data_IF_154223880837
#
_entry.id   IF_154223880837
#
_cell.length_a   1.000
_cell.length_b   1.000
_cell.length_c   1.000
_cell.angle_alpha   90.00
_cell.angle_beta   90.00
_cell.angle_gamma   90.00
#
_symmetry.space_group_name_H-M   'P 1'
#
loop_
_entity.id
_entity.type
_entity.pdbx_description
1 polymer ?
#
# COMPACT_ATOMS: atom_id res chain seq x y z
N UNK A 1 -16.42 -25.77 8.43
CA UNK A 1 -16.71 -24.14 8.28
C UNK A 1 -15.35 -23.44 8.50
N UNK A 2 -14.88 -23.31 7.28
CA UNK A 2 -13.91 -22.38 6.90
C UNK A 2 -14.13 -21.17 7.70
N UNK A 3 -13.21 -20.65 8.45
CA UNK A 3 -13.14 -19.67 8.73
C UNK A 3 -12.94 -18.28 8.02
N UNK A 4 -13.50 -18.18 7.11
CA UNK A 4 -12.77 -16.81 6.43
C UNK A 4 -12.12 -15.76 7.14
N UNK A 5 -10.55 -15.57 7.25
CA UNK A 5 -10.14 -14.57 8.24
C UNK A 5 -10.26 -13.76 7.15
N UNK A 6 -10.57 -12.22 7.26
CA UNK A 6 -10.90 -11.09 6.60
C UNK A 6 -9.36 -10.31 5.98
N UNK A 7 -9.17 -9.90 5.46
CA UNK A 7 -8.06 -9.07 5.26
C UNK A 7 -7.24 -8.84 6.32
N UNK A 8 -6.10 -8.75 5.55
CA UNK A 8 -4.87 -8.42 7.36
C UNK A 8 -4.08 -6.88 7.15
N UNK A 9 -3.99 -6.86 7.49
CA UNK A 9 -2.38 -5.30 7.69
C UNK A 9 -1.88 -5.73 7.93
N UNK A 10 -0.66 -5.46 7.00
CA UNK A 10 0.61 -5.88 7.43
C UNK A 10 1.60 -4.64 7.19
N UNK A 11 2.74 -4.42 7.70
CA UNK A 11 3.98 -3.64 7.61
C UNK A 11 4.40 -4.27 6.17
N UNK A 12 5.34 -3.58 5.17
CA UNK A 12 6.08 -3.67 4.23
C UNK A 12 7.58 -2.79 4.39
N UNK A 13 9.01 -3.25 4.25
CA UNK A 13 9.80 -2.84 4.41
C UNK A 13 10.20 -1.81 3.08
N UNK A 14 10.20 -0.64 3.33
CA UNK A 14 11.08 0.56 1.94
C UNK A 14 11.81 -0.16 1.14
N UNK A 15 12.85 -0.83 1.73
CA UNK A 15 13.99 -1.21 1.06
C UNK A 15 13.72 -2.49 0.08
N UNK A 16 13.40 -3.79 0.92
CA UNK A 16 13.18 -4.66 0.84
C UNK A 16 11.80 -4.91 0.00
N UNK A 17 10.51 -4.32 0.25
CA UNK A 17 9.66 -4.74 -0.67
C UNK A 17 9.31 -3.30 -1.65
N UNK A 18 10.30 -3.03 -2.37
CA UNK A 18 10.25 -1.28 -2.76
C UNK A 18 9.57 -1.42 -4.08
N UNK A 19 9.90 -3.09 -5.10
CA UNK A 19 8.98 -3.53 -6.24
C UNK A 19 7.59 -3.71 -6.06
N UNK A 20 6.87 -4.33 -5.01
CA UNK A 20 5.77 -4.50 -4.24
C UNK A 20 4.80 -3.17 -3.83
N UNK A 21 5.43 -2.43 -3.47
CA UNK A 21 5.26 -1.29 -2.70
C UNK A 21 4.60 -0.24 -4.04
N UNK A 22 5.63 -0.19 -5.06
CA UNK A 22 5.57 0.72 -6.65
C UNK A 22 4.32 -0.41 -7.46
N UNK A 23 4.51 -1.52 -7.19
CA UNK A 23 3.16 -2.40 -8.22
C UNK A 23 1.88 -1.99 -7.36
N UNK A 24 2.38 -2.58 -6.22
CA UNK A 24 0.44 -2.10 -5.58
C UNK A 24 0.22 -0.39 -5.46
N UNK A 25 0.76 0.88 -5.13
CA UNK A 25 0.23 1.78 -5.15
C UNK A 25 -0.17 2.08 -7.22
N UNK A 26 0.88 1.88 -7.88
CA UNK A 26 0.49 2.06 -9.37
C UNK A 26 -1.04 1.18 -9.60
N UNK A 27 -1.17 0.21 -9.43
CA UNK A 27 -2.84 -0.85 -9.15
C UNK A 27 -3.65 -0.14 -8.51
N UNK A 28 -3.26 0.48 -7.06
CA UNK A 28 -4.68 1.33 -6.50
C UNK A 28 -4.43 2.79 -6.76
N UNK A 29 -3.82 3.13 -8.16
CA UNK A 29 -3.92 4.31 -9.08
C UNK A 29 -3.10 5.43 -7.76
N UNK A 30 -2.59 5.30 -6.71
CA UNK A 30 -1.77 6.40 -5.98
C UNK A 30 -0.08 6.22 -6.30
N UNK A 31 0.20 5.63 -7.04
CA UNK A 31 1.47 6.05 -7.77
C UNK A 31 1.36 6.75 -8.91
N UNK A 32 2.75 7.42 -9.51
CA UNK A 32 3.14 7.94 -10.43
C UNK A 32 4.33 6.90 -11.20
N UNK A 33 4.15 6.92 -12.07
CA UNK A 33 4.61 5.99 -13.70
C UNK A 33 6.26 7.97 -13.83
N UNK A 34 6.19 9.10 -12.98
CA UNK A 34 6.78 9.91 -13.84
C UNK A 34 8.19 10.27 -12.93
N UNK A 35 9.25 11.01 -13.41
CA UNK A 35 10.16 11.26 -12.39
C UNK A 35 9.92 12.46 -11.10
N UNK A 36 9.09 12.93 -11.39
CA UNK A 36 8.30 14.17 -9.79
C UNK A 36 8.18 12.97 -8.75
N UNK A 37 8.41 11.55 -9.38
CA UNK A 37 7.76 10.26 -7.70
C UNK A 37 9.64 10.12 -7.09
N UNK A 38 10.40 10.57 -7.69
CA UNK A 38 11.38 10.80 -7.07
C UNK A 38 11.50 11.36 -5.92
N UNK A 39 11.32 12.47 -5.88
CA UNK A 39 11.02 12.89 -4.63
C UNK A 39 10.44 13.00 -3.43
N UNK A 40 9.09 11.86 -4.19
CA UNK A 40 8.17 11.45 -2.60
C UNK A 40 9.23 9.55 -2.41
N UNK A 41 9.69 9.10 -3.53
CA UNK A 41 10.32 7.78 -3.11
C UNK A 41 11.59 8.34 -2.41
N UNK A 42 11.74 9.46 -1.96
CA UNK A 42 13.29 10.07 -0.81
C UNK A 42 12.05 9.88 0.97
N UNK A 43 10.83 9.84 0.91
CA UNK A 43 10.28 10.21 2.09
C UNK A 43 9.98 8.63 2.40
N UNK A 44 10.22 7.65 1.18
CA UNK A 44 9.83 5.86 1.33
C UNK A 44 10.88 5.55 2.69
N UNK A 45 12.12 5.31 2.78
CA UNK A 45 12.60 4.94 3.77
C UNK A 45 12.57 5.61 5.55
N UNK A 46 11.89 6.72 5.45
CA UNK A 46 11.28 7.46 6.89
C UNK A 46 10.01 7.01 7.03
N UNK A 47 9.32 6.31 6.01
CA UNK A 47 8.08 6.25 6.13
C UNK A 47 7.92 4.85 6.81
N UNK A 48 6.33 4.77 7.83
CA UNK A 48 5.68 3.77 8.06
C UNK A 48 4.94 3.37 6.35
N UNK A 49 5.19 2.04 5.76
CA UNK A 49 4.46 1.29 5.11
C UNK A 49 3.71 0.76 5.37
N UNK A 50 1.98 0.57 5.19
CA UNK A 50 1.13 -0.46 5.61
C UNK A 50 0.23 -0.96 4.81
N UNK A 51 -0.35 -2.34 4.07
CA UNK A 51 -0.94 -2.99 3.48
C UNK A 51 -1.90 -3.68 3.71
N UNK A 52 -2.93 -3.80 3.07
CA UNK A 52 -4.15 -4.96 3.14
C UNK A 52 -3.53 -6.27 2.72
N UNK A 53 -3.66 -7.36 3.44
CA UNK A 53 -3.95 -8.55 2.33
C UNK A 53 -4.69 -9.22 2.55
N UNK A 54 -5.04 -9.79 1.20
CA UNK A 54 -6.16 -10.98 0.98
C UNK A 54 -5.81 -12.38 1.89
N UNK A 55 -6.85 -13.30 2.27
CA UNK A 55 -6.65 -14.38 2.34
C UNK A 55 -5.90 -15.51 1.48
N UNK A 56 -5.74 -15.12 -0.05
CA UNK A 56 -5.19 -15.98 -0.86
C UNK A 56 -3.59 -15.37 -0.89
N UNK A 57 -3.32 -14.31 0.04
CA UNK A 57 -1.76 -13.49 -0.24
C UNK A 57 -1.43 -12.16 -0.78
N UNK A 58 -2.68 -12.07 -1.93
CA UNK A 58 -2.35 -10.96 -2.71
C UNK A 58 -2.43 -9.48 -1.45
N UNK A 59 -1.41 -8.64 -2.02
CA UNK A 59 -1.95 -7.23 -1.70
C UNK A 59 -3.32 -6.32 -1.95
N UNK A 60 -3.65 -5.73 -1.13
CA UNK A 60 -4.98 -5.25 -2.03
C UNK A 60 -5.48 -3.53 -1.75
N UNK A 61 -4.03 -3.21 -0.46
CA UNK A 61 -4.58 -1.99 -0.55
C UNK A 61 -3.19 -1.67 -0.18
N UNK A 62 -2.95 -0.15 0.10
CA UNK A 62 -1.68 0.19 0.35
C UNK A 62 -1.69 1.76 1.33
N UNK A 63 -1.34 1.82 2.24
CA UNK A 63 -0.94 3.41 2.87
C UNK A 63 0.33 3.71 3.28
N UNK A 64 0.85 5.01 3.13
CA UNK A 64 1.90 5.41 3.86
C UNK A 64 1.67 6.57 4.98
N UNK A 65 2.29 6.36 5.79
CA UNK A 65 2.52 7.18 7.39
C UNK A 65 4.59 7.69 7.16
N UNK A 66 4.02 9.31 6.85
CA UNK A 66 5.25 9.86 6.72
C UNK A 66 5.74 10.33 7.90
N UNK A 67 7.20 10.19 8.26
CA UNK A 67 7.29 10.58 9.67
C UNK A 67 7.03 12.18 10.12
N UNK A 68 6.26 12.87 9.85
CA UNK A 68 6.13 14.18 9.88
C UNK A 68 4.09 13.85 10.29
N UNK A 69 3.24 12.70 10.71
CA UNK A 69 2.68 11.81 10.73
C UNK A 69 1.29 12.04 9.52
N UNK A 70 1.88 12.46 8.05
CA UNK A 70 0.98 12.40 7.10
C UNK A 70 0.43 10.99 6.77
N UNK A 71 -0.75 11.33 6.17
CA UNK A 71 -1.31 10.21 5.36
C UNK A 71 -1.11 10.35 3.89
N UNK A 72 -0.67 9.43 2.76
CA UNK A 72 -0.51 9.43 1.32
C UNK A 72 -0.41 8.26 1.08
N UNK A 73 -0.72 7.96 -0.47
CA UNK A 73 -0.53 6.91 -1.34
C UNK A 73 -1.66 5.61 -0.83
N UNK A 74 -2.68 6.68 -0.57
CA UNK A 74 -3.69 5.20 0.63
C UNK A 74 -4.53 5.31 -0.30
N UNK A 75 -4.81 4.09 -0.89
CA UNK A 75 -5.71 3.49 -1.88
C UNK A 75 -5.54 1.88 -1.98
N UNK A 76 -6.64 1.34 -2.22
CA UNK A 76 -7.43 0.13 -2.56
C UNK A 76 -7.75 -0.51 -3.90
N UNK A 77 -7.48 -1.99 -4.61
CA UNK A 77 -8.01 -2.21 -5.73
C UNK A 77 -8.82 -2.31 -6.23
N UNK A 78 -9.50 -1.61 -7.65
CA UNK A 78 -10.56 -1.45 -7.96
C UNK A 78 -11.91 -2.62 -7.77
N UNK A 79 -11.19 -4.04 -7.65
CA UNK A 79 -12.43 -5.05 -7.40
C UNK A 79 -12.46 -4.99 -5.89
N UNK A 80 -11.89 -4.46 -5.07
CA UNK A 80 -11.74 -4.17 -3.53
C UNK A 80 -12.84 -3.00 -3.08
N UNK A 81 -12.69 -2.03 -3.97
CA UNK A 81 -13.56 -1.06 -3.28
C UNK A 81 -15.00 -0.85 -3.26
N UNK A 82 -15.31 -0.20 -1.99
CA UNK A 82 -16.75 -0.16 -1.84
C UNK A 82 -17.26 -1.28 -1.04
N UNK A 83 -16.09 -2.12 -0.34
CA UNK A 83 -16.05 -3.03 0.79
C UNK A 83 -15.86 -2.19 2.89
N UNK A 84 -15.71 -1.19 2.62
CA UNK A 84 -15.66 -0.34 3.90
C UNK A 84 -13.78 -1.01 4.28
N UNK A 85 -13.28 -0.77 3.42
CA UNK A 85 -11.58 -1.15 3.49
C UNK A 85 -10.35 0.14 3.84
N UNK A 86 -11.48 1.13 2.83
CA UNK A 86 -9.79 2.77 2.71
C UNK A 86 -10.88 3.64 3.36
#
# INVERSE_FOLDING_TARGET
MSSQAGPQIVSLDAASDAAALRALRLACGTGSTDDSAADWDALDPLSLHLALRSEDGQLIGSVRLTADRRIDRLGVLPGWRRRGLA
#
